data_IF_713389394415
#
_entry.id   IF_713389394415
#
_cell.length_a   1.000
_cell.length_b   1.000
_cell.length_c   1.000
_cell.angle_alpha   90.00
_cell.angle_beta   90.00
_cell.angle_gamma   90.00
#
_symmetry.space_group_name_H-M   'P 1'
#
loop_
_entity.id
_entity.type
_entity.pdbx_description
1 polymer ?
#
# COMPACT_ATOMS: atom_id res chain seq x y z
N UNK A 1 13.69 22.22 3.30
CA UNK A 1 12.56 22.15 2.72
C UNK A 1 12.18 21.04 1.56
N UNK A 2 13.18 20.28 1.84
CA UNK A 2 12.78 18.79 1.11
C UNK A 2 12.20 17.91 2.40
N UNK A 3 12.43 17.77 3.05
CA UNK A 3 11.91 17.40 4.68
C UNK A 3 10.47 17.38 4.82
N UNK A 4 10.32 19.00 4.62
CA UNK A 4 9.05 20.02 5.07
C UNK A 4 7.94 19.17 3.92
N UNK A 5 8.25 19.18 2.31
CA UNK A 5 7.56 18.80 1.31
C UNK A 5 7.12 17.19 1.62
N UNK A 6 8.25 16.20 1.99
CA UNK A 6 7.91 15.12 1.96
C UNK A 6 7.18 15.05 3.08
N UNK A 7 6.91 15.60 4.13
CA UNK A 7 5.60 15.62 5.48
C UNK A 7 3.98 16.15 4.91
N UNK A 8 4.52 17.14 3.86
CA UNK A 8 3.32 17.25 3.06
C UNK A 8 2.92 16.51 2.34
N UNK A 9 3.66 15.79 1.06
CA UNK A 9 3.43 14.82 0.25
C UNK A 9 2.83 13.27 0.63
N UNK A 10 3.13 13.11 2.25
CA UNK A 10 2.66 12.40 2.67
C UNK A 10 1.71 12.45 3.15
N UNK A 11 1.13 13.42 4.17
CA UNK A 11 -0.51 13.83 4.81
C UNK A 11 -1.04 13.91 2.99
N UNK A 12 -0.87 14.93 2.03
CA UNK A 12 -1.72 14.89 1.09
C UNK A 12 -2.17 13.60 0.21
N UNK A 13 -0.79 12.57 0.66
CA UNK A 13 -1.49 11.25 0.18
C UNK A 13 -2.58 10.24 0.84
N UNK A 14 -2.33 10.43 2.26
CA UNK A 14 -3.81 10.06 3.01
C UNK A 14 -4.98 10.62 2.70
N UNK A 15 -4.84 11.99 2.98
CA UNK A 15 -6.39 12.37 2.22
C UNK A 15 -6.83 12.34 0.94
N UNK A 16 -5.81 11.93 -0.66
CA UNK A 16 -6.09 12.13 -1.76
C UNK A 16 -7.07 10.13 -1.30
N UNK A 17 -6.18 9.36 -0.42
CA UNK A 17 -6.89 7.83 -0.53
C UNK A 17 -8.42 7.84 -0.04
N UNK A 18 -8.31 8.95 0.96
CA UNK A 18 -9.73 8.80 1.36
C UNK A 18 -10.62 9.15 0.39
N UNK A 19 -10.58 10.32 0.21
CA UNK A 19 -11.82 11.29 -1.01
C UNK A 19 -11.61 10.38 -2.03
N UNK A 20 -10.58 10.26 -2.28
CA UNK A 20 -10.74 9.31 -3.95
C UNK A 20 -11.63 8.00 -3.89
N UNK A 21 -11.50 7.11 -2.94
CA UNK A 21 -12.10 6.09 -2.62
C UNK A 21 -14.11 6.23 -2.66
N UNK A 22 -14.31 7.69 -1.79
CA UNK A 22 -15.78 8.08 -1.55
C UNK A 22 -16.19 8.52 -2.88
N UNK A 23 -15.31 9.23 -3.86
CA UNK A 23 -15.67 9.68 -4.95
C UNK A 23 -15.93 9.03 -5.67
N UNK A 24 -15.30 7.50 -5.60
CA UNK A 24 -15.49 6.04 -6.80
C UNK A 24 -16.22 5.64 -6.92
N UNK A 25 -17.08 5.44 -5.17
CA UNK A 25 -18.76 4.85 -4.74
C UNK A 25 -19.21 5.71 -5.16
N UNK A 26 -19.42 6.96 -5.13
CA UNK A 26 -20.42 8.02 -5.34
C UNK A 26 -20.78 7.67 -6.94
N UNK A 27 -19.63 7.84 -7.78
CA UNK A 27 -20.21 7.94 -9.49
C UNK A 27 -20.85 6.35 -9.90
N UNK A 28 -21.38 5.42 -9.38
CA UNK A 28 -21.73 4.04 -9.82
C UNK A 28 -22.95 3.55 -8.64
N UNK A 29 -23.63 3.11 -8.96
CA UNK A 29 -24.72 2.61 -8.70
C UNK A 29 -24.23 1.71 -7.15
N UNK A 30 -25.48 1.29 -6.39
CA UNK A 30 -24.84 0.58 -4.78
C UNK A 30 -24.42 -0.49 -5.03
N UNK A 31 -24.85 -1.70 -6.29
CA UNK A 31 -24.47 -3.17 -7.13
C UNK A 31 -22.79 -2.76 -7.16
N UNK A 32 -22.31 -1.74 -7.33
CA UNK A 32 -21.00 -1.56 -8.61
C UNK A 32 -19.72 -0.48 -7.73
N UNK A 33 -20.35 -0.17 -6.42
CA UNK A 33 -19.44 0.34 -5.32
C UNK A 33 -17.97 -0.25 -5.20
N UNK A 34 -18.19 -1.82 -4.97
CA UNK A 34 -17.02 -2.71 -4.40
C UNK A 34 -16.19 -2.64 -6.17
N UNK A 35 -16.75 -2.15 -7.03
CA UNK A 35 -16.04 -2.91 -8.57
C UNK A 35 -14.99 -1.42 -8.84
N UNK A 36 -15.78 -0.20 -8.04
CA UNK A 36 -15.37 0.98 -8.68
C UNK A 36 -14.61 1.37 -7.70
N UNK A 37 -14.17 1.06 -6.47
CA UNK A 37 -13.13 0.86 -5.59
C UNK A 37 -11.99 0.41 -6.32
N UNK A 38 -12.30 -1.36 -6.55
CA UNK A 38 -11.45 -2.28 -6.72
C UNK A 38 -10.56 -1.63 -8.26
N UNK A 39 -11.25 -0.84 -8.88
CA UNK A 39 -10.72 0.07 -9.94
C UNK A 39 -9.62 0.68 -9.82
N UNK A 40 -9.70 1.79 -8.73
CA UNK A 40 -9.20 2.20 -8.16
C UNK A 40 -7.89 1.91 -7.64
N UNK A 41 -7.76 1.07 -6.69
CA UNK A 41 -6.81 -0.07 -6.03
C UNK A 41 -6.28 -0.73 -6.95
N UNK A 42 -6.41 -0.63 -8.24
CA UNK A 42 -6.01 -1.91 -9.75
C UNK A 42 -5.04 -0.73 -10.36
N UNK A 43 -5.39 0.28 -10.65
CA UNK A 43 -4.89 1.89 -10.78
C UNK A 43 -3.67 2.15 -9.95
N UNK A 44 -3.75 2.23 -8.19
CA UNK A 44 -2.63 2.16 -7.55
C UNK A 44 -1.44 1.11 -7.49
N UNK A 45 -2.04 -0.23 -8.03
CA UNK A 45 -1.08 -0.98 -8.32
C UNK A 45 -0.34 -1.50 -9.57
N UNK A 46 -0.79 -0.83 -10.76
CA UNK A 46 -0.04 -0.32 -11.67
C UNK A 46 0.68 0.57 -11.10
N UNK A 47 0.31 1.48 -10.94
CA UNK A 47 1.32 2.65 -10.95
C UNK A 47 2.53 2.60 -9.83
N UNK A 48 2.14 1.55 -8.64
CA UNK A 48 3.60 1.08 -8.05
C UNK A 48 4.77 0.08 -9.01
N UNK A 49 3.90 -0.59 -9.77
CA UNK A 49 4.66 -1.56 -10.63
C UNK A 49 5.59 -0.79 -12.05
N UNK A 50 5.04 0.27 -12.45
CA UNK A 50 5.33 0.55 -13.33
C UNK A 50 6.01 2.33 -12.79
N UNK A 51 5.35 2.44 -12.12
CA UNK A 51 5.85 4.41 -12.03
C UNK A 51 7.59 4.00 -10.99
N UNK A 52 7.58 3.31 -10.12
CA UNK A 52 9.16 3.20 -9.74
C UNK A 52 9.58 2.92 -10.20
N UNK A 53 9.83 1.60 -10.90
CA UNK A 53 11.22 1.88 -12.00
C UNK A 53 11.01 3.03 -12.86
N UNK A 54 10.17 3.29 -13.46
CA UNK A 54 10.35 4.45 -14.30
C UNK A 54 10.62 5.83 -13.82
N UNK A 55 10.27 6.43 -12.98
CA UNK A 55 10.70 7.11 -11.50
C UNK A 55 12.25 6.99 -11.54
N UNK A 56 12.90 5.43 -10.89
CA UNK A 56 14.23 5.58 -10.71
C UNK A 56 15.26 5.23 -12.05
N UNK A 57 14.38 4.88 -13.17
CA UNK A 57 15.58 5.20 -14.46
C UNK A 57 15.38 6.44 -14.58
N UNK A 58 14.49 7.47 -14.82
CA UNK A 58 14.05 9.08 -14.84
C UNK A 58 15.32 9.37 -13.97
N UNK A 59 15.15 9.26 -12.37
CA UNK A 59 16.33 9.30 -11.78
C UNK A 59 17.72 9.43 -12.12
N UNK A 60 17.94 8.14 -12.70
CA UNK A 60 19.45 7.30 -13.11
C UNK A 60 19.77 8.37 -14.73
N UNK A 61 19.09 8.58 -15.17
CA UNK A 61 19.24 9.24 -16.36
C UNK A 61 19.35 10.80 -16.58
N UNK A 62 18.35 11.62 -15.97
CA UNK A 62 18.30 12.79 -16.44
C UNK A 62 18.32 13.43 -14.79
N UNK A 63 18.50 13.04 -13.79
CA UNK A 63 18.74 13.68 -12.44
C UNK A 63 17.51 13.33 -11.47
N UNK A 64 17.36 13.44 -10.07
CA UNK A 64 16.23 12.69 -9.11
C UNK A 64 15.15 13.91 -9.48
N UNK A 65 15.60 15.33 -9.69
CA UNK A 65 14.63 16.11 -9.69
C UNK A 65 13.80 15.91 -10.71
N UNK A 66 13.88 15.22 -11.85
CA UNK A 66 13.26 15.35 -13.04
C UNK A 66 12.30 14.00 -12.61
N UNK A 67 12.63 13.11 -12.33
CA UNK A 67 11.46 11.97 -11.87
C UNK A 67 10.08 13.22 -10.99
N UNK A 68 10.42 14.13 -10.09
CA UNK A 68 9.26 14.76 -9.51
C UNK A 68 9.00 15.89 -10.72
N UNK A 69 9.23 16.27 -11.83
CA UNK A 69 8.67 16.95 -12.78
C UNK A 69 7.95 16.40 -13.17
N UNK A 70 8.21 14.73 -13.89
CA UNK A 70 7.46 14.10 -14.99
C UNK A 70 6.03 13.50 -13.87
N UNK A 71 6.21 13.57 -12.33
CA UNK A 71 5.24 12.78 -11.61
C UNK A 71 4.40 14.18 -10.90
N UNK A 72 5.04 15.88 -11.20
CA UNK A 72 3.96 16.98 -11.25
C UNK A 72 3.11 16.94 -12.83
N UNK A 73 3.67 16.56 -14.18
CA UNK A 73 3.30 16.74 -15.12
C UNK A 73 1.94 15.72 -14.66
N UNK A 74 1.83 14.32 -14.87
CA UNK A 74 0.80 13.30 -14.78
C UNK A 74 0.37 14.09 -13.43
N UNK A 75 0.40 14.34 -12.35
CA UNK A 75 -0.72 15.29 -11.24
C UNK A 75 -1.46 16.31 -12.02
N UNK A 76 -0.78 16.91 -12.56
CA UNK A 76 -1.48 18.44 -13.79
C UNK A 76 -2.59 18.11 -14.38
N UNK A 77 -2.09 16.69 -15.08
CA UNK A 77 -2.81 16.08 -16.20
C UNK A 77 -3.92 15.38 -15.43
N UNK A 78 -4.13 14.85 -14.06
CA UNK A 78 -5.01 13.47 -13.35
C UNK A 78 -5.91 14.86 -12.63
N UNK A 79 -5.46 16.50 -12.02
CA UNK A 79 -6.20 17.18 -12.09
C UNK A 79 -7.16 17.67 -13.01
N UNK A 80 -7.12 18.21 -14.46
CA UNK A 80 -7.58 18.43 -15.13
C UNK A 80 -8.35 17.77 -15.55
N UNK A 81 -8.14 16.45 -15.90
CA UNK A 81 -9.31 15.05 -15.86
C UNK A 81 -10.12 15.27 -15.03
N UNK A 82 -9.91 15.30 -13.67
CA UNK A 82 -11.05 15.13 -12.32
C UNK A 82 -11.55 16.35 -12.52
N UNK A 83 -11.40 17.57 -12.90
CA UNK A 83 -11.88 18.75 -13.06
C UNK A 83 -12.69 19.00 -14.02
N UNK A 84 -12.47 18.52 -15.32
CA UNK A 84 -13.75 18.12 -16.37
C UNK A 84 -14.75 17.14 -15.87
N UNK A 85 -14.58 15.98 -15.88
CA UNK A 85 -15.29 14.55 -15.74
C UNK A 85 -15.75 14.48 -14.03
N UNK A 86 -15.26 15.10 -13.00
CA UNK A 86 -16.07 14.50 -11.63
C UNK A 86 -17.30 15.71 -11.84
N UNK A 87 -18.73 15.10 -11.73
CA UNK A 87 -19.49 15.91 -11.40
C UNK A 87 -19.60 16.85 -9.91
N UNK A 88 -20.12 17.99 -9.90
CA UNK A 88 -19.80 19.22 -8.53
C UNK A 88 -20.68 18.61 -7.20
N UNK A 89 -21.96 17.56 -8.36
CA UNK A 89 -22.91 17.49 -7.13
C UNK A 89 -23.10 15.66 -6.30
N UNK A 90 -21.88 15.92 -5.83
CA UNK A 90 -21.55 14.52 -4.67
C UNK A 90 -22.01 14.56 -3.52
N UNK A 91 -22.19 13.61 -2.69
CA UNK A 91 -22.89 13.40 -1.64
C UNK A 91 -21.69 13.99 -0.82
N UNK A 92 -22.56 15.00 0.33
CA UNK A 92 -22.08 15.28 1.62
C UNK A 92 -22.08 14.51 2.20
N UNK A 93 -20.85 14.07 2.81
CA UNK A 93 -20.52 13.13 3.92
C UNK A 93 -20.29 13.47 5.11
N UNK A 94 -21.44 13.32 6.36
CA UNK A 94 -21.00 13.86 8.07
C UNK A 94 -19.95 13.14 8.21
N UNK A 95 -18.95 14.73 8.25
CA UNK A 95 -17.46 14.28 8.98
C UNK A 95 -18.16 13.53 10.43
N UNK A 96 -17.85 12.53 10.78
CA UNK A 96 -17.24 11.97 12.10
C UNK A 96 -16.47 13.29 13.14
N UNK A 97 -16.99 13.48 14.24
CA UNK A 97 -16.77 14.77 14.95
C UNK A 97 -15.16 13.92 15.23
N UNK A 98 -13.90 14.75 15.53
CA UNK A 98 -12.69 14.74 15.59
C UNK A 98 -12.39 13.67 17.00
N UNK A 99 -13.59 14.21 17.97
CA UNK A 99 -13.10 13.75 19.20
C UNK A 99 -13.77 12.27 18.71
N UNK A 100 -14.46 11.86 18.56
CA UNK A 100 -14.80 10.22 17.78
C UNK A 100 -13.91 9.57 17.40
N UNK A 101 -13.55 10.04 16.54
CA UNK A 101 -11.79 9.67 15.89
C UNK A 101 -10.78 9.32 16.66
N UNK A 102 -10.48 10.23 17.55
CA UNK A 102 -9.51 9.82 18.83
C UNK A 102 -9.73 8.63 19.82
N UNK A 103 -11.38 8.25 19.96
CA UNK A 103 -11.88 7.43 20.70
C UNK A 103 -11.16 5.94 20.04
N UNK A 104 -10.32 5.77 18.80
CA UNK A 104 -9.75 5.00 18.22
C UNK A 104 -8.53 4.40 19.06
N UNK A 105 -7.52 5.56 19.10
CA UNK A 105 -6.63 5.20 20.32
C UNK A 105 -6.91 4.60 21.67
N UNK A 106 -7.64 4.85 22.50
CA UNK A 106 -8.63 4.30 23.81
C UNK A 106 -8.50 3.14 23.51
N UNK A 107 -8.66 1.59 22.23
CA UNK A 107 -9.42 0.78 21.94
C UNK A 107 -7.86 -0.35 22.00
N UNK A 108 -7.71 -1.13 23.03
CA UNK A 108 -6.09 -1.38 23.41
C UNK A 108 -6.10 -2.93 21.48
N UNK A 109 -7.34 -3.15 21.47
CA UNK A 109 -7.35 -4.19 20.38
C UNK A 109 -6.54 -3.85 18.94
N UNK A 110 -7.70 -1.97 18.88
CA UNK A 110 -7.22 -1.56 17.29
C UNK A 110 -6.28 -1.47 17.34
N UNK A 111 -5.09 -0.53 18.96
CA UNK A 111 -3.81 -0.32 18.96
C UNK A 111 -2.70 -1.51 18.55
N UNK A 112 -3.07 -2.46 19.20
CA UNK A 112 -2.43 -3.67 18.95
C UNK A 112 -2.06 -3.96 17.31
N UNK A 113 -3.53 -3.70 16.39
CA UNK A 113 -3.49 -4.28 14.92
C UNK A 113 -2.46 -3.13 14.03
N UNK A 114 -2.41 -1.95 14.91
CA UNK A 114 -2.06 -0.83 14.14
C UNK A 114 -0.35 -1.26 14.61
N UNK A 115 0.23 -1.54 15.83
CA UNK A 115 1.65 -1.84 15.98
C UNK A 115 2.07 -3.01 15.65
N UNK A 116 1.23 -3.99 15.53
CA UNK A 116 1.32 -5.35 14.53
C UNK A 116 1.78 -4.84 13.15
N UNK A 117 0.70 -4.42 12.77
CA UNK A 117 1.04 -3.52 11.09
C UNK A 117 2.24 -2.32 11.22
N UNK A 118 2.63 -1.88 11.99
CA UNK A 118 3.58 -0.61 11.84
C UNK A 118 5.05 -1.48 12.04
N UNK A 119 4.99 -2.20 12.58
CA UNK A 119 6.48 -2.82 12.85
C UNK A 119 6.49 -4.07 11.74
N UNK A 120 5.45 -4.92 11.27
CA UNK A 120 5.89 -6.02 10.14
C UNK A 120 6.03 -4.97 8.98
N UNK A 121 5.61 -3.69 8.30
CA UNK A 121 5.67 -2.67 7.43
C UNK A 121 7.20 -2.13 7.67
N UNK A 122 7.14 -1.48 8.93
CA UNK A 122 9.19 -1.15 9.57
C UNK A 122 9.82 -1.86 9.02
N UNK A 123 9.94 -3.26 9.14
CA UNK A 123 11.33 -3.69 8.97
C UNK A 123 11.08 -4.00 7.09
N UNK A 124 9.98 -3.97 6.58
CA UNK A 124 10.18 -4.19 4.99
C UNK A 124 10.11 -2.95 4.42
N UNK A 125 9.76 -2.19 4.81
CA UNK A 125 9.98 -0.45 4.03
C UNK A 125 11.60 -0.09 4.43
N UNK A 126 12.32 -0.16 5.37
CA UNK A 126 13.67 -0.24 5.42
C UNK A 126 13.99 -0.66 3.99
N UNK A 127 14.10 -2.03 4.02
CA UNK A 127 15.12 -2.43 3.12
C UNK A 127 14.76 -2.20 1.55
N UNK A 128 13.13 -1.59 1.84
CA UNK A 128 12.53 -1.35 0.05
C UNK A 128 13.31 -0.10 0.14
N UNK A 129 13.56 0.85 1.31
CA UNK A 129 14.05 2.34 0.67
C UNK A 129 15.33 2.08 0.09
N UNK A 130 15.76 1.41 0.66
CA UNK A 130 17.72 1.10 -0.04
C UNK A 130 17.23 0.31 -1.03
N UNK A 131 16.32 -0.59 -1.47
CA UNK A 131 16.11 -1.39 -2.29
C UNK A 131 17.30 -1.55 -3.68
N UNK A 132 17.46 -0.01 -4.55
CA UNK A 132 17.99 0.16 -5.60
C UNK A 132 19.46 0.29 -5.25
N UNK A 133 20.00 1.24 -3.83
CA UNK A 133 21.33 0.96 -3.36
C UNK A 133 21.88 -0.43 -3.19
N UNK A 134 20.71 -1.34 -2.74
CA UNK A 134 21.70 -2.76 -2.20
C UNK A 134 21.45 -3.32 -3.50
N UNK A 135 21.21 -3.00 -4.79
CA UNK A 135 21.01 -3.76 -5.45
C UNK A 135 22.10 -3.24 -6.85
N UNK A 136 22.53 -2.04 -6.59
CA UNK A 136 23.65 -1.52 -7.43
C UNK A 136 24.70 -1.58 -6.65
N UNK A 137 24.90 -1.32 -5.44
CA UNK A 137 25.98 -1.30 -4.63
C UNK A 137 27.07 -1.81 -4.02
N UNK A 138 25.86 -3.16 -3.65
CA UNK A 138 25.83 -4.41 -2.57
C UNK A 138 26.07 -5.49 -3.39
N UNK A 139 24.80 -5.51 -4.50
CA UNK A 139 24.86 -6.56 -5.47
C UNK A 139 25.48 -6.30 -6.89
N UNK A 140 26.46 -5.32 -6.80
CA UNK A 140 26.84 -4.86 -8.31
C UNK A 140 26.00 -5.50 -9.44
N UNK A 141 24.75 -5.11 -9.60
CA UNK A 141 24.11 -4.74 -10.45
C UNK A 141 23.83 -3.76 -11.36
N UNK A 142 23.92 -3.31 -12.99
CA UNK A 142 23.85 -2.36 -13.71
C UNK A 142 22.40 -1.55 -13.56
N UNK A 143 22.64 -0.34 -13.81
CA UNK A 143 21.17 0.39 -13.70
C UNK A 143 20.02 -0.34 -14.17
N UNK A 144 20.35 -0.88 -15.88
CA UNK A 144 19.32 -1.45 -16.89
C UNK A 144 18.81 -2.32 -15.97
N UNK A 145 19.67 -3.72 -15.22
CA UNK A 145 19.16 -4.54 -14.44
C UNK A 145 18.20 -4.10 -13.88
N UNK A 146 18.75 -3.17 -12.66
CA UNK A 146 17.89 -2.70 -11.70
C UNK A 146 16.40 -2.21 -11.97
N UNK A 147 16.17 -1.30 -12.87
CA UNK A 147 15.21 -1.54 -13.24
C UNK A 147 13.87 -2.22 -13.78
N UNK A 148 14.47 -3.69 -14.29
CA UNK A 148 14.10 -4.87 -14.48
C UNK A 148 14.04 -5.40 -13.44
N UNK A 149 14.83 -5.53 -12.38
CA UNK A 149 14.59 -6.41 -11.24
C UNK A 149 13.45 -5.57 -10.33
N UNK A 150 12.95 -4.38 -10.36
CA UNK A 150 11.92 -3.51 -9.76
C UNK A 150 10.56 -3.62 -10.29
N UNK A 151 10.50 -4.09 -11.73
CA UNK A 151 9.68 -4.46 -12.53
C UNK A 151 9.07 -5.75 -11.88
N UNK A 152 10.22 -6.85 -12.07
CA UNK A 152 9.78 -7.97 -11.18
C UNK A 152 9.40 -8.16 -10.10
N UNK A 153 9.97 -7.26 -8.78
CA UNK A 153 9.95 -7.06 -7.64
C UNK A 153 8.34 -6.48 -7.37
N UNK A 154 7.62 -5.77 -8.10
CA UNK A 154 6.34 -5.21 -8.56
C UNK A 154 5.09 -6.28 -8.80
N UNK A 155 5.80 -7.21 -10.03
CA UNK A 155 5.09 -8.34 -10.05
C UNK A 155 4.89 -9.44 -9.33
N UNK A 156 6.01 -9.59 -8.08
CA UNK A 156 5.73 -9.94 -7.07
C UNK A 156 4.88 -10.01 -6.11
N UNK A 157 4.74 -8.29 -5.87
CA UNK A 157 4.17 -7.80 -4.65
C UNK A 157 2.85 -7.91 -5.61
N UNK A 158 2.01 -7.89 -6.53
CA UNK A 158 0.86 -8.29 -7.17
C UNK A 158 0.66 -9.48 -7.03
N UNK A 159 1.47 -10.33 -7.18
CA UNK A 159 1.03 -11.82 -7.10
C UNK A 159 0.98 -11.84 -5.47
N UNK A 160 1.28 -11.79 -4.97
CA UNK A 160 1.70 -11.88 -3.02
C UNK A 160 0.08 -11.14 -2.16
N UNK A 161 -0.43 -10.00 -2.76
CA UNK A 161 -1.64 -9.65 -3.05
C UNK A 161 -2.60 -10.32 -3.05
N UNK A 162 -2.71 -10.85 -4.25
CA UNK A 162 -3.99 -11.58 -4.94
C UNK A 162 -3.73 -13.04 -3.74
N UNK A 163 -2.95 -13.56 -4.15
CA UNK A 163 -2.74 -15.02 -3.33
C UNK A 163 -3.17 -14.58 -1.48
N UNK A 164 -2.78 -13.39 -0.98
CA UNK A 164 -2.95 -13.21 0.55
C UNK A 164 -4.36 -12.97 0.35
N UNK A 165 -5.35 -12.58 -0.66
CA UNK A 165 -6.74 -11.98 -0.28
C UNK A 165 -7.10 -13.87 -0.68
N UNK A 166 -6.83 -14.78 -1.51
CA UNK A 166 -7.39 -16.23 -1.82
C UNK A 166 -6.90 -16.89 -0.05
N UNK A 167 -6.12 -16.62 0.62
CA UNK A 167 -5.66 -17.22 1.38
C UNK A 167 -6.61 -17.06 2.98
N UNK A 168 -6.70 -15.87 3.29
CA UNK A 168 -7.20 -15.36 3.76
C UNK A 168 -8.73 -15.40 4.23
N UNK A 169 -9.99 -15.92 2.95
CA UNK A 169 -10.44 -15.72 3.08
C UNK A 169 -11.33 -17.01 3.67
N UNK A 170 -10.91 -17.36 4.81
CA UNK A 170 -11.38 -18.73 5.02
C UNK A 170 -10.63 -18.64 6.78
N UNK A 171 -9.95 -18.60 7.44
CA UNK A 171 -9.19 -18.53 8.56
C UNK A 171 -8.08 -17.10 8.80
N UNK A 172 -8.41 -15.85 8.55
CA UNK A 172 -7.65 -14.91 8.16
C UNK A 172 -6.52 -14.28 9.16
N UNK A 173 -7.11 -14.62 10.62
CA UNK A 173 -6.19 -14.32 11.62
C UNK A 173 -4.78 -15.70 11.72
N UNK A 174 -5.55 -16.72 11.43
CA UNK A 174 -3.99 -17.89 11.20
C UNK A 174 -3.18 -17.45 9.84
N UNK A 175 -3.83 -17.51 9.00
CA UNK A 175 -2.80 -17.04 7.74
C UNK A 175 -2.13 -15.93 7.98
N UNK A 176 -2.49 -14.46 8.47
CA UNK A 176 -2.06 -13.29 8.70
C UNK A 176 -0.74 -13.68 9.56
N UNK A 177 -0.94 -14.72 10.54
CA UNK A 177 0.28 -14.86 11.71
C UNK A 177 0.82 -15.93 10.96
N UNK A 178 1.16 -16.62 9.48
CA UNK A 178 1.78 -17.38 9.20
C UNK A 178 2.04 -16.40 8.11
N UNK A 179 1.49 -15.60 7.63
CA UNK A 179 2.48 -14.58 6.80
C UNK A 179 3.69 -13.62 7.26
N UNK A 180 3.19 -12.80 8.59
CA UNK A 180 4.02 -12.35 9.13
C UNK A 180 5.50 -12.99 9.84
N UNK A 181 5.08 -14.59 10.14
CA UNK A 181 6.25 -15.38 10.31
C UNK A 181 6.99 -15.44 9.38
N UNK A 182 6.72 -15.64 8.04
CA UNK A 182 7.05 -15.80 6.93
C UNK A 182 7.89 -14.79 6.21
N UNK A 183 7.00 -13.86 6.30
CA UNK A 183 7.51 -12.33 6.07
C UNK A 183 9.32 -11.87 7.15
N UNK A 184 9.28 -12.12 8.60
CA UNK A 184 9.90 -11.88 9.39
C UNK A 184 11.76 -13.52 8.94
N UNK A 185 10.73 -14.33 8.50
CA UNK A 185 11.91 -15.07 8.12
C UNK A 185 12.90 -14.46 6.84
N UNK A 186 11.94 -14.13 5.93
CA UNK A 186 12.36 -13.35 4.88
C UNK A 186 12.99 -12.33 4.66
N UNK A 187 13.14 -11.15 5.72
CA UNK A 187 13.91 -10.74 5.73
C UNK A 187 14.92 -10.69 6.70
N UNK A 188 15.28 -11.49 7.68
CA UNK A 188 16.35 -12.38 8.33
C UNK A 188 17.18 -12.96 7.00
N UNK A 189 16.42 -13.82 6.21
CA UNK A 189 17.04 -14.43 4.99
C UNK A 189 17.65 -13.35 3.85
N UNK A 190 17.21 -12.17 3.79
CA UNK A 190 17.74 -10.65 3.44
C UNK A 190 18.78 -10.21 3.71
N UNK A 191 18.77 -10.41 4.86
CA UNK A 191 20.11 -9.95 5.73
C UNK A 191 21.26 -10.56 5.72
N UNK A 192 21.29 -11.75 5.90
CA UNK A 192 22.44 -12.91 5.57
C UNK A 192 22.57 -12.98 3.86
N UNK A 193 21.80 -12.60 2.87
CA UNK A 193 21.92 -13.14 1.83
C UNK A 193 22.85 -11.92 1.09
N UNK A 194 23.05 -10.88 1.17
CA UNK A 194 22.29 -9.62 0.57
C UNK A 194 23.90 -9.43 0.04
N UNK A 195 24.91 -9.85 -0.10
CA UNK A 195 26.34 -9.56 0.08
C UNK A 195 26.32 -11.11 -1.50
N UNK A 196 25.93 -11.68 -1.68
CA UNK A 196 25.29 -12.87 -2.54
C UNK A 196 24.46 -12.54 -3.79
N UNK A 197 24.96 -12.00 -4.79
CA UNK A 197 24.27 -11.87 -5.91
C UNK A 197 23.28 -12.12 -6.32
N UNK A 198 23.20 -13.63 -6.58
CA UNK A 198 21.95 -14.75 -7.26
C UNK A 198 21.20 -14.63 -5.41
N UNK A 199 21.35 -15.17 -4.69
CA UNK A 199 20.44 -15.71 -3.49
C UNK A 199 19.96 -14.09 -3.10
N UNK A 200 20.94 -13.35 -2.49
CA UNK A 200 20.19 -12.02 -2.22
C UNK A 200 18.65 -11.68 -2.97
N UNK A 201 19.24 -11.53 -5.03
CA UNK A 201 18.08 -11.40 -5.85
C UNK A 201 17.04 -12.17 -5.01
N UNK A 202 17.13 -13.45 -4.63
CA UNK A 202 16.04 -14.32 -4.85
C UNK A 202 15.41 -14.02 -3.62
N UNK A 203 15.97 -13.51 -2.53
CA UNK A 203 15.50 -13.06 -1.30
C UNK A 203 14.91 -11.65 -1.49
N UNK A 204 15.32 -10.85 -1.89
CA UNK A 204 14.54 -9.47 -2.30
C UNK A 204 12.92 -10.14 -2.95
N UNK A 205 13.32 -10.89 -4.02
CA UNK A 205 11.89 -10.90 -4.94
C UNK A 205 10.81 -11.75 -4.21
N UNK A 206 11.35 -12.52 -3.00
CA UNK A 206 10.58 -13.05 -2.07
C UNK A 206 10.05 -12.24 -0.60
N UNK A 207 10.77 -11.33 -0.61
CA UNK A 207 10.30 -10.09 0.14
C UNK A 207 9.30 -9.64 -0.19
N UNK A 208 9.21 -9.01 -1.96
CA UNK A 208 8.22 -8.64 -2.52
C UNK A 208 7.10 -9.87 -2.45
N UNK A 209 6.82 -10.38 -2.77
CA UNK A 209 5.79 -11.36 -2.34
C UNK A 209 5.22 -11.30 -1.43
N UNK A 210 6.43 -11.84 -0.14
CA UNK A 210 5.37 -11.72 1.37
C UNK A 210 5.34 -9.71 1.79
N UNK A 211 5.74 -9.11 1.29
CA UNK A 211 5.76 -7.62 1.74
C UNK A 211 3.93 -7.12 1.76
N UNK A 212 3.22 -7.59 0.50
CA UNK A 212 2.48 -6.85 0.70
C UNK A 212 1.23 -8.00 0.91
N UNK A 213 1.55 -9.61 0.95
CA UNK A 213 0.70 -10.71 0.99
C UNK A 213 -0.25 -10.53 2.02
N UNK A 214 -0.31 -9.57 2.96
CA UNK A 214 -1.07 -9.59 4.20
C UNK A 214 -2.33 -8.44 4.27
N UNK A 215 -2.32 -7.44 2.99
CA UNK A 215 -2.82 -6.41 3.08
C UNK A 215 -4.58 -6.68 3.16
N UNK A 216 -4.66 -7.87 2.09
CA UNK A 216 -6.05 -7.95 1.73
C UNK A 216 -6.68 -8.44 2.83
N UNK A 217 -6.03 -9.19 3.49
CA UNK A 217 -6.29 -10.23 5.01
C UNK A 217 -6.55 -9.17 6.20
N UNK A 218 -5.41 -8.18 6.18
CA UNK A 218 -5.85 -6.83 7.58
C UNK A 218 -7.09 -6.19 6.95
N UNK A 219 -7.39 -5.93 5.17
CA UNK A 219 -8.37 -5.57 5.19
C UNK A 219 -9.70 -6.10 5.59
N UNK A 220 -10.00 -6.91 5.20
CA UNK A 220 -11.02 -8.18 5.48
C UNK A 220 -11.22 -8.07 7.49
N UNK A 221 -10.25 -8.38 8.55
CA UNK A 221 -10.38 -8.22 9.55
C UNK A 221 -11.16 -7.16 9.73
N UNK A 222 -10.65 -6.15 9.45
CA UNK A 222 -11.16 -4.61 9.56
C UNK A 222 -12.79 -4.35 9.50
N UNK A 223 -13.16 -4.88 8.04
CA UNK A 223 -14.50 -4.98 7.53
C UNK A 223 -15.23 -6.39 8.39
N UNK A 224 -14.98 -7.27 9.20
CA UNK A 224 -15.87 -8.29 9.69
C UNK A 224 -15.71 -7.68 11.13
N UNK A 225 -14.82 -7.04 11.97
CA UNK A 225 -14.75 -6.42 12.89
C UNK A 225 -15.97 -4.84 12.96
N UNK A 226 -16.01 -4.64 12.39
CA UNK A 226 -16.68 -3.52 11.86
C UNK A 226 -18.60 -4.10 11.80
N UNK A 227 -19.07 -4.91 11.43
CA UNK A 227 -20.00 -6.03 11.10
C UNK A 227 -20.39 -6.17 12.25
N UNK A 228 -19.82 -6.86 13.09
CA UNK A 228 -19.75 -7.21 14.91
C UNK A 228 -20.23 -6.30 15.63
N UNK A 229 -19.55 -5.39 15.31
CA UNK A 229 -19.58 -4.03 16.43
C UNK A 229 -21.06 -3.45 16.19
N UNK A 230 -21.62 -3.28 14.41
CA UNK A 230 -22.73 -2.89 14.54
C UNK A 230 -23.78 -3.76 14.63
N UNK A 231 -23.77 -5.05 14.30
CA UNK A 231 -24.49 -6.22 14.49
C UNK A 231 -24.66 -6.10 16.38
N UNK A 232 -23.73 -6.00 17.20
CA UNK A 232 -23.76 -6.04 18.51
C UNK A 232 -24.74 -4.65 19.05
N UNK A 233 -24.45 -3.76 18.39
CA UNK A 233 -24.92 -1.98 18.63
C UNK A 233 -26.75 -2.65 18.25
N UNK A 234 -27.29 -2.99 17.55
CA UNK A 234 -28.31 -3.04 17.07
C UNK A 234 -29.26 -4.03 17.87
N UNK A 235 -28.75 -5.62 18.67
CA UNK A 235 -29.29 -5.75 19.20
C UNK A 235 -29.13 -5.24 20.64
N UNK A 236 -28.49 -4.48 20.94
CA UNK A 236 -28.03 -3.16 22.20
C UNK A 236 -29.44 -2.19 22.18
N UNK A 237 -30.30 -2.22 20.90
CA UNK A 237 -30.94 -1.08 21.05
C UNK A 237 -32.40 -1.75 20.70
N UNK A 238 -33.03 -3.07 20.69
CA UNK A 238 -33.63 -3.82 20.77
C UNK A 238 -34.69 -4.34 22.49
N UNK A 239 -33.45 -4.16 23.28
CA UNK A 239 -33.75 -4.61 24.74
C UNK A 239 -33.89 -3.10 25.28
#
# INVERSE_FOLDING_TARGET
MLLAMRILSALMHGVFMSIATAIASDLVTPDKRSSAIAMMFTGLTVATITGVPLGTWIGQQFGWEMSFVAIAIIGLISFIGNWLVVPNDLNEYDQAPMVEQLKVFKNKSLMMIYLITALGYGGTFVVYTYLTTILTDVMHYSDNAVVILLIIYGVMVAIGNTLGGKLTNHQPTKVLVAIFTIQAMVLLFVGITVTHQFIGTIAVLLMGLFAFMNVPGLQLIVVLLQKESTKRRLILHQV
#
